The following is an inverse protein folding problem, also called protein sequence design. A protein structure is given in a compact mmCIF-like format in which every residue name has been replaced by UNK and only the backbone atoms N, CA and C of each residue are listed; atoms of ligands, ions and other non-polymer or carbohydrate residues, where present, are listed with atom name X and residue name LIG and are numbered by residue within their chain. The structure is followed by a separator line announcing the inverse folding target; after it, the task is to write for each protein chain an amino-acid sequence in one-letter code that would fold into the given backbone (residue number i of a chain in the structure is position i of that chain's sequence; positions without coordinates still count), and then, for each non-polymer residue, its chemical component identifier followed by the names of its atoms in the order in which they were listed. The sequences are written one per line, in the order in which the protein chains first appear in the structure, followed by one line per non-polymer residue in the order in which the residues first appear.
data_IF_291396274033
#
_entry.id   IF_291396274033
#
_cell.length_a   1.000
_cell.length_b   1.000
_cell.length_c   1.000
_cell.angle_alpha   90.00
_cell.angle_beta   90.00
_cell.angle_gamma   90.00
#
_symmetry.space_group_name_H-M   'P 1'
#
loop_
_entity.id
_entity.type
_entity.pdbx_description
1 polymer ?
#
# COMPACT_ATOMS: atom_id res chain seq x y z
N UNK A 1 22.65 -38.84 -93.87
CA UNK A 1 21.72 -37.67 -93.34
C UNK A 1 21.94 -38.28 -91.55
N UNK A 2 22.82 -36.99 -90.94
CA UNK A 2 22.92 -36.80 -89.42
C UNK A 2 21.89 -36.32 -88.84
N UNK A 3 21.36 -37.27 -88.09
CA UNK A 3 20.20 -37.05 -87.21
C UNK A 3 20.55 -36.49 -85.54
N UNK A 4 20.50 -34.78 -85.16
CA UNK A 4 20.88 -33.83 -84.26
C UNK A 4 19.71 -34.35 -82.78
N UNK A 5 19.85 -34.85 -81.65
CA UNK A 5 19.28 -35.21 -80.61
C UNK A 5 18.86 -34.11 -79.94
N UNK A 6 17.95 -33.60 -79.87
CA UNK A 6 17.53 -32.28 -78.85
C UNK A 6 17.59 -33.05 -77.74
N UNK A 7 18.17 -32.62 -76.26
CA UNK A 7 17.68 -33.36 -75.05
C UNK A 7 17.21 -31.64 -74.45
N UNK A 8 15.70 -31.63 -73.69
CA UNK A 8 15.07 -30.73 -73.60
C UNK A 8 15.41 -30.79 -71.84
N UNK A 9 16.04 -29.99 -70.83
CA UNK A 9 16.25 -29.64 -70.06
C UNK A 9 14.50 -29.77 -68.77
N UNK A 10 14.43 -30.76 -68.36
CA UNK A 10 13.31 -30.63 -67.00
C UNK A 10 13.65 -29.45 -66.36
N UNK A 11 12.70 -28.07 -65.79
CA UNK A 11 12.64 -27.47 -64.58
C UNK A 11 12.17 -28.14 -63.62
N UNK A 12 13.13 -28.07 -62.13
CA UNK A 12 13.10 -28.57 -60.82
C UNK A 12 12.28 -27.79 -60.19
N UNK A 13 10.86 -27.45 -59.92
CA UNK A 13 10.59 -26.16 -59.10
C UNK A 13 10.46 -26.56 -57.48
N UNK A 14 11.41 -25.72 -56.73
CA UNK A 14 11.37 -26.19 -55.48
C UNK A 14 10.34 -25.21 -54.26
N UNK A 15 9.35 -26.31 -54.12
CA UNK A 15 8.55 -26.11 -53.33
C UNK A 15 9.09 -25.35 -51.69
N UNK A 16 9.34 -24.40 -51.50
CA UNK A 16 9.79 -23.74 -50.14
C UNK A 16 8.58 -24.24 -49.09
N UNK A 17 8.70 -24.88 -48.01
CA UNK A 17 8.34 -25.25 -47.02
C UNK A 17 8.32 -24.26 -45.97
N UNK A 18 7.25 -22.79 -45.70
CA UNK A 18 7.76 -22.07 -44.62
C UNK A 18 6.85 -22.38 -43.23
N UNK A 19 8.39 -23.04 -42.49
CA UNK A 19 7.78 -23.63 -41.24
C UNK A 19 7.31 -22.16 -40.37
N UNK A 20 6.22 -21.96 -40.31
CA UNK A 20 5.50 -20.74 -39.27
C UNK A 20 6.60 -21.01 -37.95
N UNK A 21 7.22 -20.27 -37.88
CA UNK A 21 8.41 -20.00 -36.34
C UNK A 21 7.17 -19.26 -35.49
N UNK A 22 6.96 -20.34 -34.57
CA UNK A 22 6.46 -19.96 -33.69
C UNK A 22 6.96 -19.16 -32.92
N UNK A 23 6.52 -17.45 -32.63
CA UNK A 23 6.90 -16.23 -32.23
C UNK A 23 6.31 -16.83 -31.18
N UNK A 24 7.03 -16.87 -30.19
CA UNK A 24 6.88 -17.11 -28.37
C UNK A 24 6.35 -15.92 -28.33
N UNK A 25 4.88 -15.68 -27.67
CA UNK A 25 4.69 -14.79 -27.25
C UNK A 25 4.95 -13.84 -26.08
N UNK A 26 6.46 -14.13 -25.46
CA UNK A 26 7.05 -13.42 -24.39
C UNK A 26 7.70 -12.50 -24.99
N UNK A 27 6.76 -11.51 -25.78
CA UNK A 27 7.54 -10.01 -25.55
C UNK A 27 6.10 -9.29 -26.12
N UNK A 28 5.63 -8.44 -24.82
CA UNK A 28 6.19 -7.07 -24.33
C UNK A 28 5.44 -7.28 -22.63
N UNK A 29 6.45 -7.72 -21.93
CA UNK A 29 6.01 -6.95 -21.03
C UNK A 29 6.41 -5.74 -20.67
N UNK A 30 5.68 -4.78 -21.58
CA UNK A 30 6.07 -3.67 -21.52
C UNK A 30 6.64 -3.12 -20.63
N UNK A 31 7.41 -1.73 -20.45
CA UNK A 31 8.60 -1.36 -19.32
C UNK A 31 7.34 -0.54 -18.65
N UNK A 32 6.37 -0.63 -18.24
CA UNK A 32 5.39 0.09 -17.06
C UNK A 32 5.62 0.26 -16.41
N UNK A 33 6.07 1.73 -16.39
CA UNK A 33 6.36 2.51 -14.66
C UNK A 33 4.92 2.54 -13.80
N UNK A 34 4.86 1.69 -12.49
CA UNK A 34 3.70 2.17 -11.88
C UNK A 34 3.89 3.23 -11.27
N UNK A 35 3.34 3.68 -10.58
CA UNK A 35 3.25 4.77 -9.26
C UNK A 35 3.34 4.23 -7.59
N UNK A 36 3.20 4.62 -6.73
CA UNK A 36 3.14 4.51 -5.29
C UNK A 36 1.56 5.15 -5.16
N UNK A 37 0.58 4.91 -4.55
CA UNK A 37 -0.50 5.33 -3.72
C UNK A 37 -0.01 5.05 -2.53
N UNK A 38 -0.30 5.82 -1.73
CA UNK A 38 0.74 5.76 0.30
C UNK A 38 -0.76 5.83 1.07
N UNK A 39 -0.79 4.30 2.29
CA UNK A 39 -1.98 4.56 2.85
C UNK A 39 -1.04 5.25 3.86
N UNK A 40 -1.61 6.56 4.00
CA UNK A 40 -1.07 7.33 5.03
C UNK A 40 -1.37 7.35 6.26
N UNK A 41 -1.26 6.33 6.83
CA UNK A 41 -1.93 6.47 8.30
C UNK A 41 -1.61 6.88 9.96
N UNK A 42 0.18 7.29 9.54
CA UNK A 42 0.81 8.03 10.40
C UNK A 42 -0.34 9.30 10.93
N UNK A 43 -0.02 9.94 11.99
CA UNK A 43 -0.60 10.96 12.68
C UNK A 43 0.68 12.38 12.21
N UNK A 44 0.19 12.83 11.56
CA UNK A 44 0.92 14.58 11.13
C UNK A 44 1.56 15.29 12.14
N UNK A 45 2.03 14.26 13.35
CA UNK A 45 2.06 15.38 14.27
C UNK A 45 3.81 16.20 14.45
N UNK A 46 3.14 17.76 13.66
CA UNK A 46 3.97 19.05 13.74
C UNK A 46 4.35 19.63 15.17
N UNK A 47 5.15 18.80 15.74
CA UNK A 47 5.73 19.37 16.75
C UNK A 47 6.78 20.32 16.79
N UNK A 48 6.91 21.50 17.04
CA UNK A 48 7.79 22.44 17.05
C UNK A 48 8.66 22.12 15.35
N UNK A 49 7.81 22.83 14.39
CA UNK A 49 8.72 22.81 13.28
C UNK A 49 9.18 22.36 12.43
N UNK A 50 8.72 20.65 12.05
CA UNK A 50 9.38 20.14 10.57
C UNK A 50 10.09 18.79 10.62
N UNK A 51 10.07 18.46 12.12
CA UNK A 51 11.05 17.37 12.34
C UNK A 51 10.25 15.93 11.98
N UNK A 52 9.18 15.89 11.97
CA UNK A 52 8.53 14.36 11.23
C UNK A 52 9.36 13.86 9.85
N UNK A 53 9.83 12.84 10.27
CA UNK A 53 10.53 12.12 9.51
C UNK A 53 9.94 11.61 8.46
N UNK A 54 8.40 10.86 8.84
CA UNK A 54 7.67 10.20 8.22
C UNK A 54 6.72 11.00 6.83
N UNK A 55 6.66 12.61 7.33
CA UNK A 55 5.90 13.32 6.08
C UNK A 55 7.14 14.13 5.59
N UNK A 56 8.28 14.38 6.30
CA UNK A 56 9.39 14.75 5.33
C UNK A 56 10.20 13.87 4.50
N UNK A 57 10.06 12.42 4.31
CA UNK A 57 10.36 11.35 3.64
C UNK A 57 9.24 11.34 2.04
N UNK A 58 8.14 11.38 2.89
CA UNK A 58 7.18 11.51 1.71
C UNK A 58 7.29 12.99 0.82
N UNK A 59 7.16 13.95 0.99
CA UNK A 59 7.57 15.32 0.62
C UNK A 59 8.66 15.40 -0.13
N UNK A 60 9.56 14.98 0.34
CA UNK A 60 10.95 15.08 -0.68
C UNK A 60 10.79 13.59 -1.68
N UNK A 61 10.62 12.84 -1.79
CA UNK A 61 10.25 12.11 -2.42
C UNK A 61 9.02 12.51 -3.32
N UNK A 62 8.26 12.91 -2.82
CA UNK A 62 6.79 13.13 -3.95
C UNK A 62 7.43 14.16 -5.07
N UNK A 63 7.83 15.22 -4.66
CA UNK A 63 8.29 16.42 -5.12
C UNK A 63 8.90 16.27 -6.76
N UNK A 64 8.11 16.93 -7.77
CA UNK A 64 8.38 16.48 -9.22
C UNK A 64 9.92 16.69 -10.33
N UNK A 65 10.81 17.85 -9.35
CA UNK A 65 11.92 17.84 -9.42
C UNK A 65 12.72 16.17 -9.03
N UNK A 66 11.96 15.29 -8.34
CA UNK A 66 12.46 14.05 -7.67
C UNK A 66 12.62 12.79 -8.97
N UNK A 67 11.56 13.40 -9.93
CA UNK A 67 10.97 12.81 -10.60
C UNK A 67 9.22 11.82 -10.52
N UNK A 68 8.37 12.85 -10.08
CA UNK A 68 7.31 12.32 -9.27
C UNK A 68 6.78 10.90 -9.37
N UNK A 69 7.01 10.49 -8.45
CA UNK A 69 6.91 9.20 -7.94
C UNK A 69 5.97 8.25 -7.29
N UNK A 70 5.00 9.85 -6.06
CA UNK A 70 3.92 9.75 -5.16
C UNK A 70 2.66 10.08 -5.52
N UNK A 71 2.08 9.75 -6.63
CA UNK A 71 0.97 10.80 -6.97
C UNK A 71 -0.19 10.69 -5.94
N UNK A 72 -0.39 10.09 -4.63
CA UNK A 72 -1.51 9.98 -4.02
C UNK A 72 -1.37 9.12 -2.44
N UNK A 73 -2.18 9.93 -1.46
CA UNK A 73 -1.98 9.76 -0.30
C UNK A 73 -3.59 9.59 0.22
N UNK A 74 -3.60 8.09 1.16
CA UNK A 74 -4.80 7.88 1.90
C UNK A 74 -4.83 8.56 3.10
N UNK A 75 -5.26 9.51 3.24
CA UNK A 75 -5.62 10.09 4.84
C UNK A 75 -6.71 9.10 5.46
N UNK A 76 -6.32 9.65 7.03
CA UNK A 76 -7.07 8.56 8.05
C UNK A 76 -7.19 9.02 9.03
N UNK A 77 -7.92 9.89 9.27
CA UNK A 77 -7.37 10.78 10.82
C UNK A 77 -8.07 10.63 11.61
N UNK A 78 -9.19 9.35 12.07
CA UNK A 78 -9.36 8.57 12.71
C UNK A 78 -10.68 7.43 12.31
N UNK A 79 -10.11 6.25 11.63
CA UNK A 79 -11.29 5.57 11.06
C UNK A 79 -11.84 6.47 9.78
N UNK A 80 -11.96 7.37 9.76
CA UNK A 80 -12.67 8.37 8.75
C UNK A 80 -11.98 9.89 8.81
N UNK A 81 -12.81 10.76 8.55
CA UNK A 81 -12.72 12.15 8.49
C UNK A 81 -12.65 12.64 10.10
N UNK A 82 -13.15 12.07 10.96
CA UNK A 82 -12.82 12.43 11.99
C UNK A 82 -14.21 13.37 12.58
N UNK A 83 -13.87 13.95 13.66
CA UNK A 83 -15.30 14.82 14.41
C UNK A 83 -14.96 16.15 14.14
N UNK A 84 -13.79 16.87 14.16
CA UNK A 84 -13.57 18.50 13.66
C UNK A 84 -12.29 18.07 12.91
N UNK A 85 -11.99 19.67 12.59
CA UNK A 85 -10.93 20.05 11.98
C UNK A 85 -9.38 19.72 12.56
N UNK A 86 -8.82 19.14 12.50
CA UNK A 86 -7.59 18.57 13.30
C UNK A 86 -6.58 19.64 11.88
N UNK A 87 -5.66 20.28 12.79
CA UNK A 87 -5.13 21.72 11.92
C UNK A 87 -3.40 20.95 11.72
N UNK A 88 -3.22 20.07 12.12
CA UNK A 88 -2.33 19.52 11.74
C UNK A 88 -2.49 18.39 10.41
N UNK A 89 -3.68 17.26 9.96
CA UNK A 89 -4.39 17.19 8.91
C UNK A 89 -4.34 18.68 8.17
N UNK A 90 -4.70 19.43 8.26
CA UNK A 90 -4.73 20.79 7.14
C UNK A 90 -3.63 21.20 7.24
N UNK A 91 -2.53 21.03 7.76
CA UNK A 91 -1.54 21.53 7.49
C UNK A 91 -0.86 20.62 6.52
N UNK A 92 -0.82 19.31 6.79
CA UNK A 92 -0.45 18.11 5.57
C UNK A 92 -1.10 17.81 4.48
N UNK A 93 -1.96 18.11 4.30
CA UNK A 93 -3.01 17.83 3.24
C UNK A 93 -2.46 19.25 2.69
N UNK A 94 -2.42 20.34 3.12
CA UNK A 94 -2.16 21.35 2.35
C UNK A 94 -0.55 21.22 1.77
N UNK A 95 0.34 20.43 2.47
CA UNK A 95 1.68 20.63 2.10
C UNK A 95 1.73 19.13 0.86
N UNK A 96 0.75 18.12 1.02
CA UNK A 96 0.95 17.14 0.11
C UNK A 96 0.44 17.53 -1.14
N UNK A 97 -0.56 18.82 -1.17
CA UNK A 97 -0.77 19.36 -2.41
C UNK A 97 0.11 20.38 -2.65
N UNK A 98 1.10 21.07 -1.90
CA UNK A 98 2.44 21.82 -2.35
C UNK A 98 2.85 20.55 -3.26
N UNK A 99 3.30 19.50 -3.34
CA UNK A 99 4.24 18.22 -3.17
C UNK A 99 3.62 17.99 -4.48
N UNK A 100 2.35 17.90 -5.07
CA UNK A 100 2.33 17.66 -6.22
C UNK A 100 1.19 15.75 -5.72
N UNK A 101 0.90 15.72 -3.99
CA UNK A 101 0.67 14.48 -3.75
C UNK A 101 -0.98 15.28 -3.67
N UNK A 102 -2.10 14.00 -4.20
CA UNK A 102 -3.14 14.18 -4.43
C UNK A 102 -3.94 13.14 -3.07
N UNK A 103 -5.03 14.22 -2.08
CA UNK A 103 -5.16 13.40 -1.07
C UNK A 103 -6.03 12.76 -0.81
N UNK A 104 -6.45 11.52 -0.90
CA UNK A 104 -7.82 10.94 -0.74
C UNK A 104 -8.37 10.79 0.69
N UNK A 105 -9.15 10.83 0.66
CA UNK A 105 -10.43 10.61 2.46
C UNK A 105 -10.24 9.21 2.63
N UNK A 106 -9.95 8.40 3.53
CA UNK A 106 -10.78 7.11 3.60
C UNK A 106 -11.82 6.94 4.42
N UNK A 107 -12.89 5.98 3.75
CA UNK A 107 -13.91 5.68 4.33
C UNK A 107 -14.39 4.14 4.96
N UNK A 108 -14.79 3.70 5.90
CA UNK A 108 -14.47 2.45 6.21
C UNK A 108 -16.41 1.71 6.11
N UNK A 109 -16.51 0.89 5.09
CA UNK A 109 -17.83 0.57 4.65
C UNK A 109 -18.42 -0.17 5.94
N UNK A 110 -17.87 -0.95 6.54
CA UNK A 110 -18.13 -2.12 7.60
C UNK A 110 -18.33 -3.49 6.50
N UNK A 111 -17.54 -4.15 5.53
CA UNK A 111 -17.84 -5.05 4.76
C UNK A 111 -19.48 -4.87 3.90
N UNK A 112 -19.61 -3.19 3.91
CA UNK A 112 -20.94 -3.14 3.57
C UNK A 112 -22.05 -3.26 3.90
N UNK A 113 -21.92 -3.12 5.42
CA UNK A 113 -23.13 -3.48 6.03
C UNK A 113 -23.59 -1.92 7.06
N UNK A 114 -22.50 -0.78 6.92
CA UNK A 114 -22.25 0.58 7.55
C UNK A 114 -23.83 1.07 6.34
N UNK A 115 -24.55 1.50 7.10
CA UNK A 115 -25.65 2.37 6.03
C UNK A 115 -25.60 3.58 5.48
N UNK A 116 -26.49 3.10 4.32
CA UNK A 116 -25.53 3.60 2.61
C UNK A 116 -25.57 5.47 3.30
N UNK A 117 -26.60 5.71 3.82
CA UNK A 117 -26.48 7.60 4.46
C UNK A 117 -25.84 7.77 5.34
N UNK A 118 -24.78 7.11 6.60
CA UNK A 118 -23.68 7.54 7.11
C UNK A 118 -22.20 7.32 6.35
N UNK A 119 -22.24 6.51 5.12
CA UNK A 119 -21.20 6.14 4.09
C UNK A 119 -21.46 8.01 3.46
N UNK A 120 -22.28 8.01 3.09
CA UNK A 120 -22.61 9.10 2.50
C UNK A 120 -22.30 10.36 3.14
N UNK A 121 -22.64 10.42 4.24
CA UNK A 121 -22.21 11.63 5.62
C UNK A 121 -20.64 11.98 5.56
N UNK A 122 -20.64 10.49 5.65
CA UNK A 122 -18.49 10.30 6.52
C UNK A 122 -17.68 10.94 4.72
N UNK A 123 -18.29 11.01 3.84
CA UNK A 123 -17.95 11.65 1.95
C UNK A 123 -18.08 12.93 2.58
N UNK A 124 -19.21 12.89 2.39
CA UNK A 124 -19.27 14.78 2.78
C UNK A 124 -18.61 15.90 4.18
N UNK A 125 -18.32 14.62 5.10
CA UNK A 125 -17.31 15.15 6.09
C UNK A 125 -16.02 15.36 6.05
N UNK A 126 -15.59 14.99 5.17
CA UNK A 126 -14.32 14.89 4.76
C UNK A 126 -14.57 16.42 4.12
N UNK A 127 -15.11 16.64 2.96
CA UNK A 127 -15.25 17.73 2.46
C UNK A 127 -15.70 18.75 3.46
N UNK A 128 -16.27 19.11 4.37
CA UNK A 128 -17.05 20.17 5.31
C UNK A 128 -15.61 20.18 5.67
N UNK A 129 -15.14 18.93 6.72
CA UNK A 129 -13.49 19.30 7.31
C UNK A 129 -12.59 20.01 6.62
N UNK A 130 -12.02 19.81 5.63
CA UNK A 130 -10.77 19.97 5.12
C UNK A 130 -11.41 20.45 3.31
N UNK A 131 -12.43 20.61 3.10
CA UNK A 131 -12.24 21.51 1.74
C UNK A 131 -11.73 20.84 0.37
N UNK A 132 -11.57 22.03 -0.41
CA UNK A 132 -10.86 21.52 -1.68
C UNK A 132 -9.42 20.38 -1.07
N UNK A 133 -8.52 20.24 -0.47
CA UNK A 133 -7.65 19.73 -0.60
C UNK A 133 -7.67 18.19 -0.38
N UNK A 134 -9.03 17.62 -0.05
CA UNK A 134 -9.65 16.37 -0.44
C UNK A 134 -9.81 15.93 -2.02
N UNK A 135 -9.32 15.43 -2.85
CA UNK A 135 -9.50 15.20 -4.07
C UNK A 135 -9.96 13.57 -4.61
N UNK A 136 -10.28 13.04 -3.79
CA UNK A 136 -11.18 11.71 -3.81
C UNK A 136 -11.15 10.87 -2.29
N UNK A 137 -12.12 9.50 -2.42
CA UNK A 137 -12.31 9.21 -1.62
C UNK A 137 -11.66 7.74 -1.54
N UNK A 138 -11.25 6.97 -0.77
CA UNK A 138 -11.11 5.55 -0.26
C UNK A 138 -12.27 4.52 0.26
N UNK A 139 -12.53 3.89 -0.52
CA UNK A 139 -13.65 2.86 0.16
C UNK A 139 -12.91 2.06 0.41
N UNK A 140 -13.45 1.58 1.80
CA UNK A 140 -12.60 0.51 2.39
C UNK A 140 -13.50 -1.03 2.98
N UNK A 141 -13.11 -2.19 2.87
CA UNK A 141 -13.81 -3.31 3.71
C UNK A 141 -14.89 -3.57 2.29
N UNK A 142 -14.46 -3.38 1.16
CA UNK A 142 -15.31 -3.86 0.07
C UNK A 142 -15.30 -5.19 -0.28
N UNK A 143 -16.74 -6.08 -0.53
CA UNK A 143 -17.06 -7.30 -0.83
C UNK A 143 -17.60 -7.07 -1.89
N UNK A 144 -17.91 -8.54 -2.79
CA UNK A 144 -18.72 -8.26 -4.04
C UNK A 144 -19.10 -9.83 -3.90
N UNK A 145 -19.66 -10.43 -3.00
CA UNK A 145 -20.37 -12.00 -3.42
C UNK A 145 -22.01 -11.81 -3.58
N UNK A 146 -22.17 -10.96 -2.83
CA UNK A 146 -23.93 -10.83 -3.14
C UNK A 146 -24.14 -9.34 -4.22
N UNK A 147 -25.29 -9.69 -4.83
CA UNK A 147 -26.13 -8.40 -5.38
C UNK A 147 -26.48 -7.12 -4.76
N UNK A 148 -26.63 -7.67 -3.40
CA UNK A 148 -26.55 -6.14 -2.74
C UNK A 148 -25.30 -5.31 -2.14
N UNK A 149 -24.24 -6.53 -2.14
CA UNK A 149 -23.39 -5.61 -2.18
C UNK A 149 -22.60 -4.56 -3.52
N UNK A 150 -22.61 -5.65 -4.63
CA UNK A 150 -22.53 -5.05 -6.03
C UNK A 150 -23.45 -3.60 -5.94
N UNK A 151 -24.73 -3.30 -5.71
CA UNK A 151 -26.10 -2.12 -5.03
C UNK A 151 -25.08 -1.38 -4.81
N UNK A 152 -24.58 -1.90 -3.28
CA UNK A 152 -24.29 -1.15 -2.51
C UNK A 152 -23.04 -0.23 -2.95
N UNK A 153 -21.95 -1.13 -3.45
CA UNK A 153 -20.44 -0.25 -3.79
C UNK A 153 -20.93 0.49 -5.49
N UNK A 154 -22.21 0.12 -5.99
CA UNK A 154 -22.33 0.89 -7.30
C UNK A 154 -22.94 2.58 -7.07
N UNK A 155 -24.17 2.12 -5.82
CA UNK A 155 -24.89 3.41 -5.23
C UNK A 155 -23.92 4.57 -4.46
N UNK A 156 -22.75 4.10 -3.75
CA UNK A 156 -22.12 5.04 -3.09
C UNK A 156 -21.12 5.26 -4.19
N UNK A 157 -20.44 4.56 -5.28
CA UNK A 157 -19.95 5.26 -6.44
C UNK A 157 -20.12 6.36 -6.87
N UNK A 158 -22.06 6.28 -7.72
CA UNK A 158 -22.47 7.30 -8.62
C UNK A 158 -22.50 8.24 -7.23
N UNK A 159 -22.72 8.20 -6.10
CA UNK A 159 -23.01 9.38 -5.48
C UNK A 159 -21.94 10.01 -5.04
N UNK A 160 -20.85 9.43 -4.99
CA UNK A 160 -19.36 10.34 -4.68
C UNK A 160 -19.38 11.02 -6.53
N UNK A 161 -19.76 10.55 -7.39
CA UNK A 161 -19.34 10.89 -8.82
C UNK A 161 -20.48 12.34 -9.06
N UNK A 162 -21.73 11.87 -8.41
CA UNK A 162 -22.31 13.14 -9.01
C UNK A 162 -22.15 14.55 -7.78
N UNK A 163 -21.83 14.40 -6.81
CA UNK A 163 -21.60 15.39 -5.50
C UNK A 163 -20.64 15.93 -5.77
N UNK A 164 -19.47 15.05 -6.06
CA UNK A 164 -18.06 15.36 -6.45
C UNK A 164 -17.52 15.12 -7.64
N UNK A 165 -17.63 15.22 -8.98
CA UNK A 165 -17.40 14.91 -10.35
C UNK A 165 -16.29 14.69 -10.73
N UNK A 166 -14.97 15.64 -9.66
CA UNK A 166 -13.76 15.15 -9.86
C UNK A 166 -12.74 14.96 -9.00
N UNK A 167 -13.79 13.80 -8.58
CA UNK A 167 -13.31 13.00 -7.25
C UNK A 167 -12.56 11.91 -8.10
N UNK A 168 -11.44 10.80 -7.75
CA UNK A 168 -10.88 9.84 -7.66
C UNK A 168 -11.97 9.29 -6.76
N UNK A 169 -12.49 7.83 -6.96
CA UNK A 169 -12.88 6.84 -6.00
C UNK A 169 -11.59 5.21 -6.34
N UNK A 170 -11.47 5.32 -5.14
CA UNK A 170 -9.98 3.81 -4.54
C UNK A 170 -11.91 2.92 -4.12
N UNK A 171 -11.46 1.38 -4.43
CA UNK A 171 -12.23 0.46 -3.88
C UNK A 171 -11.70 -0.60 -2.79
N UNK A 172 -11.52 -1.03 -1.83
CA UNK A 172 -10.04 -1.99 -1.52
C UNK A 172 -11.08 -3.47 -1.07
N UNK A 173 -11.32 -4.31 -2.22
CA UNK A 173 -11.05 -5.47 -1.86
C UNK A 173 -10.34 -6.18 -1.52
N UNK A 174 -9.48 -6.07 -1.63
CA UNK A 174 -7.93 -7.03 -1.23
C UNK A 174 -8.01 -7.78 -1.87
N UNK A 175 -8.56 -8.11 -2.97
CA UNK A 175 -8.84 -9.25 -3.76
C UNK A 175 -9.17 -9.18 -5.13
N UNK A 176 -8.93 -10.35 -5.68
CA UNK A 176 -9.79 -10.30 -7.45
C UNK A 176 -11.12 -10.24 -7.30
N UNK A 177 -11.24 -9.36 -8.13
CA UNK A 177 -12.94 -8.78 -9.12
C UNK A 177 -13.47 -9.26 -9.67
N UNK A 178 -14.18 -9.95 -9.67
CA UNK A 178 -15.17 -9.49 -11.47
C UNK A 178 -16.06 -8.49 -12.26
N UNK A 179 -15.81 -8.89 -13.29
CA UNK A 179 -15.86 -7.68 -14.65
C UNK A 179 -17.24 -6.86 -14.04
N UNK A 180 -18.26 -7.54 -13.55
CA UNK A 180 -19.36 -7.07 -13.02
C UNK A 180 -19.38 -5.59 -12.45
N UNK A 181 -18.53 -5.40 -11.27
CA UNK A 181 -18.27 -4.50 -10.92
C UNK A 181 -16.97 -3.65 -10.84
N UNK A 182 -16.75 -3.59 -12.64
CA UNK A 182 -15.46 -2.92 -13.16
C UNK A 182 -16.03 -1.45 -12.85
N UNK A 183 -17.04 -1.07 -13.39
CA UNK A 183 -17.37 0.24 -13.52
C UNK A 183 -17.72 1.06 -12.67
N UNK A 184 -17.53 0.26 -10.94
CA UNK A 184 -18.00 0.66 -9.57
C UNK A 184 -16.77 1.02 -8.97
N UNK A 185 -15.87 1.57 -9.98
CA UNK A 185 -14.31 2.24 -9.07
C UNK A 185 -13.94 2.67 -10.15
N UNK A 186 -12.70 4.14 -9.41
CA UNK A 186 -11.65 4.71 -10.04
C UNK A 186 -10.52 3.58 -10.78
N UNK A 187 -10.11 3.18 -9.58
CA UNK A 187 -8.91 2.19 -9.09
C UNK A 187 -9.60 0.97 -7.66
N UNK A 188 -9.41 -0.26 -8.32
CA UNK A 188 -9.90 -1.34 -7.43
C UNK A 188 -8.55 -1.75 -6.62
N UNK A 189 -8.43 -2.13 -5.44
CA UNK A 189 -7.25 -2.69 -4.29
C UNK A 189 -7.63 -4.58 -4.76
N UNK A 190 -6.97 -4.72 -5.56
CA UNK A 190 -6.96 -6.23 -6.45
C UNK A 190 -6.10 -7.24 -5.54
N UNK A 191 -4.98 -6.12 -4.82
CA UNK A 191 -4.32 -7.29 -4.06
C UNK A 191 -3.61 -6.44 -2.66
N UNK A 192 -4.74 -7.54 -1.77
CA UNK A 192 -3.96 -6.92 -0.35
C UNK A 192 -3.66 -8.04 0.52
N UNK A 193 -2.44 -8.36 0.83
CA UNK A 193 -1.68 -9.54 1.24
C UNK A 193 -0.45 -9.68 1.85
N UNK A 194 -0.09 -10.27 2.70
CA UNK A 194 1.38 -10.48 2.90
C UNK A 194 2.33 -10.95 1.94
N UNK A 195 3.79 -10.64 1.58
CA UNK A 195 4.40 -11.04 0.82
C UNK A 195 5.26 -12.36 0.60
N UNK A 196 4.63 -13.42 1.33
CA UNK A 196 4.70 -14.68 1.30
C UNK A 196 3.41 -15.14 0.34
N UNK A 197 2.52 -14.65 0.96
CA UNK A 197 1.38 -15.28 -0.30
C UNK A 197 1.38 -14.33 -1.72
N UNK A 198 2.14 -13.28 -1.76
CA UNK A 198 2.15 -12.65 -2.62
C UNK A 198 2.82 -13.84 -3.81
N UNK A 199 3.80 -13.79 -3.38
CA UNK A 199 5.00 -14.22 -3.77
C UNK A 199 4.72 -16.49 -4.25
N UNK A 200 3.76 -16.69 -3.63
CA UNK A 200 3.50 -18.34 -3.29
C UNK A 200 3.48 -18.47 -5.07
N UNK A 201 3.85 -19.29 -5.23
CA UNK A 201 3.81 -20.40 -6.63
C UNK A 201 2.18 -20.45 -6.93
N UNK A 202 1.58 -20.52 -5.98
CA UNK A 202 -0.06 -21.44 -6.12
C UNK A 202 -0.81 -20.03 -6.33
N UNK A 203 -0.35 -19.01 -5.89
CA UNK A 203 -1.13 -17.73 -6.48
C UNK A 203 -2.20 -18.05 -7.31
N UNK A 204 -3.25 -17.40 -7.00
CA UNK A 204 -4.46 -17.46 -8.18
C UNK A 204 -4.15 -16.77 -8.81
N UNK A 205 -3.92 -16.52 -10.56
CA UNK A 205 -4.48 -15.80 -11.52
C UNK A 205 -5.63 -14.99 -11.02
N UNK A 206 -5.58 -13.73 -12.07
CA UNK A 206 -6.92 -12.95 -12.15
C UNK A 206 -7.28 -13.40 -13.28
N UNK A 207 -8.76 -13.28 -13.33
CA UNK A 207 -9.62 -13.82 -14.21
C UNK A 207 -10.74 -13.06 -14.78
N UNK A 208 -10.70 -11.72 -14.40
CA UNK A 208 -11.60 -11.02 -15.10
C UNK A 208 -10.65 -10.09 -15.78
N UNK A 209 -11.79 -9.72 -16.90
CA UNK A 209 -11.30 -8.40 -17.97
C UNK A 209 -10.67 -7.21 -17.30
N UNK A 210 -11.32 -6.83 -16.28
CA UNK A 210 -10.73 -5.92 -15.76
C UNK A 210 -9.18 -6.09 -15.23
N UNK A 211 -8.42 -6.80 -14.98
CA UNK A 211 -7.79 -7.48 -13.93
C UNK A 211 -6.44 -7.32 -14.91
N UNK A 212 -6.85 -8.10 -16.74
CA UNK A 212 -6.15 -8.62 -16.91
C UNK A 212 -5.69 -7.46 -18.56
N UNK A 213 -6.84 -6.69 -18.75
CA UNK A 213 -6.27 -6.56 -19.73
C UNK A 213 -5.50 -5.03 -19.49
N UNK A 214 -4.19 -5.08 -20.31
CA UNK A 214 -3.56 -3.93 -20.32
C UNK A 214 -3.61 -2.13 -19.95
N UNK A 215 -5.07 -2.34 -20.75
CA UNK A 215 -5.86 -0.70 -20.71
C UNK A 215 -6.00 -0.43 -19.49
N UNK A 216 -6.04 -1.32 -18.00
CA UNK A 216 -7.22 -0.89 -16.87
C UNK A 216 -5.38 -1.04 -15.80
N UNK A 217 -4.32 -1.04 -17.00
CA UNK A 217 -2.99 -0.82 -15.51
C UNK A 217 -3.29 -0.08 -14.55
N UNK A 218 -3.48 1.20 -14.78
CA UNK A 218 -3.87 2.33 -14.17
C UNK A 218 -5.47 2.39 -13.22
N UNK A 219 -5.81 1.39 -13.09
CA UNK A 219 -6.86 0.67 -12.22
C UNK A 219 -6.89 -0.43 -11.20
N UNK A 220 -6.08 -1.14 -11.17
CA UNK A 220 -5.30 -1.85 -10.58
C UNK A 220 -4.24 -1.64 -9.62
N UNK A 221 -4.38 -1.62 -8.45
CA UNK A 221 -3.39 -1.23 -7.19
C UNK A 221 -3.14 -2.39 -6.25
N UNK A 222 -1.90 -2.76 -5.74
CA UNK A 222 -1.41 -3.54 -4.99
C UNK A 222 -1.18 -3.25 -3.77
N UNK A 223 -1.14 -4.24 -2.76
CA UNK A 223 -0.63 -3.76 -1.39
C UNK A 223 -0.07 -4.84 -0.67
N UNK A 224 1.24 -5.16 -0.45
CA UNK A 224 1.90 -5.82 -0.71
C UNK A 224 2.40 -5.51 1.29
N UNK A 225 2.26 -6.39 2.70
CA UNK A 225 1.97 -5.95 3.72
C UNK A 225 3.52 -7.60 4.11
N UNK A 226 4.22 -7.02 5.33
CA UNK A 226 5.32 -8.15 5.98
C UNK A 226 6.34 -8.64 4.91
N UNK A 227 6.78 -7.31 4.35
CA UNK A 227 7.51 -8.20 2.73
C UNK A 227 9.23 -7.47 3.91
N UNK A 228 10.25 -8.59 3.52
CA UNK A 228 11.61 -8.06 3.83
C UNK A 228 12.12 -6.75 2.55
N UNK A 229 12.85 -5.93 2.58
CA UNK A 229 13.76 -4.66 1.94
C UNK A 229 14.49 -5.81 0.61
N UNK A 230 14.74 -7.35 1.06
CA UNK A 230 15.50 -7.89 0.25
C UNK A 230 14.18 -8.15 -0.91
N UNK A 231 12.95 -8.39 -0.75
CA UNK A 231 11.61 -9.06 -1.93
C UNK A 231 11.18 -8.05 -2.75
N UNK A 232 11.74 -6.84 -2.58
CA UNK A 232 10.98 -4.84 -2.99
C UNK A 232 10.96 -5.45 -4.74
N UNK A 233 12.66 -5.72 -5.22
CA UNK A 233 12.11 -5.62 -6.25
C UNK A 233 11.79 -7.13 -6.60
N UNK A 234 11.43 -7.98 -6.55
CA UNK A 234 10.48 -9.10 -6.89
C UNK A 234 9.21 -9.11 -6.96
N UNK A 235 8.70 -8.28 -5.67
CA UNK A 235 7.45 -7.79 -5.83
C UNK A 235 7.05 -7.03 -6.94
N UNK A 236 7.95 -5.99 -6.78
CA UNK A 236 7.33 -5.00 -7.81
C UNK A 236 7.32 -5.22 -9.41
N UNK A 237 8.31 -6.63 -9.22
CA UNK A 237 7.80 -7.31 -10.64
C UNK A 237 6.87 -8.11 -11.06
N UNK A 238 6.74 -8.70 -10.33
CA UNK A 238 5.72 -9.60 -9.89
C UNK A 238 4.02 -8.68 -10.04
N UNK A 239 4.22 -7.50 -9.27
CA UNK A 239 3.10 -6.46 -9.74
C UNK A 239 2.92 -6.22 -11.04
N UNK A 240 3.70 -5.73 -11.67
CA UNK A 240 3.85 -5.12 -13.21
C UNK A 240 3.34 -6.93 -13.94
N UNK A 241 3.60 -7.83 -13.34
CA UNK A 241 3.35 -8.95 -14.16
C UNK A 241 1.95 -9.39 -14.25
N UNK A 242 1.30 -8.95 -13.07
CA UNK A 242 -0.03 -8.92 -12.49
C UNK A 242 -0.71 -7.76 -12.72
N UNK A 243 -0.56 -6.96 -13.35
CA UNK A 243 -0.68 -5.58 -14.86
C UNK A 243 -1.94 -4.78 -13.28
N UNK A 244 -0.66 -4.66 -12.43
CA UNK A 244 -0.78 -3.30 -11.50
C UNK A 244 -0.38 -2.01 -12.16
N UNK A 245 -1.11 -1.41 -12.06
CA UNK A 245 -0.31 0.26 -12.23
C UNK A 245 -0.06 0.88 -11.26
N UNK A 246 -0.23 0.47 -10.34
CA UNK A 246 0.19 1.26 -8.72
C UNK A 246 0.42 -0.06 -7.57
N UNK A 247 1.36 -0.21 -6.64
CA UNK A 247 1.49 -0.58 -5.68
C UNK A 247 2.35 -0.37 -4.70
N UNK A 248 2.11 -0.72 -3.22
CA UNK A 248 2.89 -0.18 -2.30
C UNK A 248 3.27 -1.33 -1.22
N UNK A 249 4.38 -1.11 -0.76
CA UNK A 249 5.08 -2.58 -0.26
C UNK A 249 5.52 -2.14 1.31
N UNK A 250 5.30 -2.60 2.15
CA UNK A 250 5.61 -1.99 3.50
C UNK A 250 6.47 -3.24 4.55
N UNK A 251 6.85 -4.03 5.12
CA UNK A 251 7.43 -4.36 6.01
C UNK A 251 6.97 -4.43 7.39
N UNK A 252 5.66 -3.35 7.55
CA UNK A 252 4.98 -3.54 8.53
C UNK A 252 3.88 -4.78 9.00
N UNK A 253 3.67 -5.03 10.30
CA UNK A 253 2.63 -5.85 10.28
C UNK A 253 1.12 -5.76 10.76
N UNK A 254 0.18 -6.69 10.79
CA UNK A 254 -1.22 -6.49 10.92
C UNK A 254 -0.52 -6.30 12.51
N UNK A 255 -1.36 -5.63 13.84
CA UNK A 255 -2.65 -4.74 13.57
C UNK A 255 -2.67 -3.76 12.60
N UNK A 256 -1.57 -2.87 12.24
CA UNK A 256 -1.45 -1.28 11.90
C UNK A 256 -0.21 -1.27 10.88
N UNK A 257 -0.34 -2.09 9.69
CA UNK A 257 1.05 -1.84 9.15
C UNK A 257 0.78 -0.79 8.06
N UNK A 258 0.20 0.25 8.67
CA UNK A 258 0.18 1.50 7.82
C UNK A 258 0.80 2.85 8.64
N UNK A 259 1.10 2.71 9.80
CA UNK A 259 1.49 3.76 10.61
C UNK A 259 3.13 4.19 10.28
N UNK A 260 3.45 3.32 9.68
CA UNK A 260 4.88 4.10 9.32
C UNK A 260 5.82 3.57 8.02
N UNK A 261 6.67 4.51 7.45
CA UNK A 261 7.16 3.79 6.43
C UNK A 261 7.93 2.86 6.18
N UNK A 262 8.05 2.36 4.65
CA UNK A 262 8.53 0.87 4.43
C UNK A 262 10.09 1.07 4.64
N UNK A 263 10.62 0.20 5.38
CA UNK A 263 12.15 0.39 5.68
C UNK A 263 13.12 0.74 4.90
N UNK A 264 12.68 0.75 3.90
CA UNK A 264 13.42 1.13 2.51
C UNK A 264 12.32 2.24 1.43
N UNK A 265 11.80 3.31 2.04
CA UNK A 265 10.47 3.49 1.11
C UNK A 265 11.39 4.35 -0.04
N UNK A 266 12.15 5.31 -0.04
CA UNK A 266 12.79 5.39 -1.47
C UNK A 266 13.29 5.09 -2.36
N UNK A 267 13.58 3.46 -2.06
CA UNK A 267 14.31 2.53 -3.04
C UNK A 267 13.04 1.65 -3.44
N UNK A 268 11.98 1.51 -2.63
CA UNK A 268 10.44 0.86 -2.65
C UNK A 268 10.33 1.46 -4.10
N UNK A 269 9.64 3.10 -3.74
CA UNK A 269 9.09 4.32 -4.71
C UNK A 269 9.82 4.13 -5.70
N UNK A 270 11.42 3.92 -5.61
CA UNK A 270 12.11 4.13 -7.20
C UNK A 270 12.22 2.48 -7.81
N UNK A 271 11.63 1.82 -7.41
CA UNK A 271 10.99 0.27 -7.93
C UNK A 271 10.03 0.18 -8.71
N UNK A 272 9.46 0.82 -7.88
CA UNK A 272 7.93 1.06 -8.98
C UNK A 272 7.96 2.14 -10.30
N UNK A 273 8.63 2.80 -9.87
CA UNK A 273 8.44 4.06 -10.90
C UNK A 273 9.51 3.69 -12.07
N UNK A 274 10.43 3.16 -11.90
CA UNK A 274 11.85 2.13 -12.85
C UNK A 274 10.64 1.07 -13.72
N UNK A 275 10.64 1.39 -14.95
CA UNK A 275 10.28 0.49 -15.79
C UNK A 275 11.47 -0.50 -15.97
N UNK A 276 11.16 -1.79 -16.33
CA UNK A 276 11.77 -3.10 -16.15
C UNK A 276 13.22 -2.85 -16.46
N UNK A 277 13.84 -1.71 -17.14
CA UNK A 277 15.04 -1.81 -17.98
C UNK A 277 16.00 -0.81 -18.01
N UNK A 278 16.43 -0.17 -16.46
CA UNK A 278 17.68 0.07 -16.28
C UNK A 278 18.82 -1.05 -15.28
N UNK A 279 19.28 -1.17 -15.77
CA UNK A 279 20.43 -1.77 -15.19
C UNK A 279 20.97 -0.78 -14.16
N UNK A 280 20.73 -0.84 -13.09
CA UNK A 280 21.13 -0.43 -12.10
C UNK A 280 22.71 -0.06 -12.17
N UNK A 281 23.26 1.46 -12.19
CA UNK A 281 24.27 1.74 -12.63
C UNK A 281 25.26 1.13 -10.84
N UNK A 282 26.30 0.23 -11.74
CA UNK A 282 26.85 -0.61 -10.41
C UNK A 282 27.87 0.60 -9.87
N UNK A 283 27.76 0.61 -8.32
CA UNK A 283 28.50 1.69 -7.84
C UNK A 283 29.70 1.72 -7.73
N UNK A 284 30.06 2.80 -7.61
CA UNK A 284 31.99 3.32 -8.60
C UNK A 284 33.01 2.60 -7.63
N UNK A 285 33.87 1.39 -7.51
CA UNK A 285 34.50 0.72 -7.62
C UNK A 285 35.47 1.83 -6.58
N UNK A 286 35.70 1.60 -4.96
CA UNK A 286 36.51 2.46 -4.52
C UNK A 286 37.99 2.62 -4.74
N UNK A 287 38.28 4.14 -4.95
CA UNK A 287 39.37 4.39 -5.87
C UNK A 287 40.77 4.39 -4.99
N UNK A 288 41.75 3.48 -5.00
CA UNK A 288 42.82 3.51 -3.80
C UNK A 288 43.48 4.69 -3.49
N UNK A 289 43.97 4.99 -2.13
CA UNK A 289 44.06 6.15 -1.88
C UNK A 289 45.30 6.91 -2.67
N UNK A 290 45.51 7.85 -3.65
CA UNK A 290 46.71 8.22 -4.18
C UNK A 290 47.21 9.07 -3.12
N UNK A 291 48.85 8.92 -3.31
CA UNK A 291 49.94 9.71 -1.81
C UNK A 291 49.95 10.64 -2.16
N UNK A 292 49.68 11.77 -1.08
CA UNK A 292 49.88 13.24 -0.81
C UNK A 292 51.35 13.47 -1.25
N UNK A 293 51.46 14.22 -1.93
CA UNK A 293 53.34 14.77 -1.61
C UNK A 293 53.11 15.74 0.22
N UNK A 294 54.46 15.33 0.36
CA UNK A 294 54.98 15.80 1.90
C UNK A 294 54.99 17.49 1.39
N UNK A 295 54.73 18.37 2.80
CA UNK A 295 54.56 19.49 3.28
C UNK A 295 55.89 19.69 4.17
N UNK A 296 56.77 20.50 3.73
CA UNK A 296 58.04 20.95 4.50
C UNK A 296 58.03 21.76 6.39
N UNK A 297 58.62 21.42 7.05
CA UNK A 297 58.84 21.58 8.51
C UNK A 297 59.61 23.09 8.95
N UNK A 298 59.34 24.09 9.50
CA UNK A 298 59.84 24.92 10.54
C UNK A 298 59.21 25.83 11.47
N UNK A 299 58.95 26.21 12.73
CA UNK A 299 58.38 25.73 13.64
C UNK A 299 58.26 27.01 14.86
N UNK A 300 57.47 26.77 15.37
CA UNK A 300 56.92 27.98 17.52
C UNK A 300 56.05 29.17 16.97
N UNK A 301 55.27 29.00 17.56
CA UNK A 301 55.48 28.96 19.07
C UNK A 301 53.83 28.85 19.85
N UNK A 302 54.01 28.14 21.33
CA UNK A 302 53.00 28.12 22.02
C UNK A 302 52.65 29.43 22.84
N UNK A 303 51.65 29.44 24.31
CA UNK A 303 51.79 29.74 25.67
C UNK A 303 50.80 29.22 26.24
N UNK A 304 50.78 28.39 27.19
CA UNK A 304 50.59 27.80 27.74
C UNK A 304 48.91 28.58 28.85
N UNK A 305 48.81 27.72 29.97
CA UNK A 305 47.51 28.17 30.32
C UNK A 305 46.77 28.58 31.70
N UNK A 306 45.26 29.14 31.27
CA UNK A 306 44.96 29.58 32.91
C UNK A 306 43.12 29.20 33.26
N UNK A 307 43.22 28.10 34.28
CA UNK A 307 42.82 27.53 35.70
C UNK A 307 41.41 28.27 36.09
N UNK A 308 41.22 27.34 36.69
CA UNK A 308 39.45 27.16 37.18
C UNK A 308 39.87 27.75 38.76
N UNK A 309 38.88 28.69 39.14
CA UNK A 309 38.83 28.78 40.50
C UNK A 309 37.24 28.83 41.29
N UNK A 310 36.89 28.84 41.76
CA UNK A 310 35.67 27.77 42.55
C UNK A 310 35.53 29.24 43.65
N UNK A 311 34.15 29.52 44.26
CA UNK A 311 33.80 29.86 45.43
C UNK A 311 32.36 29.80 45.94
N UNK A 312 31.78 29.15 47.19
CA UNK A 312 30.66 29.33 47.57
C UNK A 312 30.54 30.87 48.20
N UNK A 313 29.59 31.20 48.78
CA UNK A 313 28.83 30.38 50.07
C UNK A 313 27.80 31.47 50.63
N UNK A 314 26.42 31.11 51.38
CA UNK A 314 25.89 31.09 52.07
C UNK A 314 25.05 32.62 52.41
N UNK A 315 23.66 33.48 53.31
CA UNK A 315 22.98 32.26 53.63
C UNK A 315 21.55 33.13 53.99
N UNK A 316 20.28 32.61 53.96
CA UNK A 316 19.20 33.32 54.76
C UNK A 316 18.24 33.06 54.51
N UNK A 317 17.65 31.98 55.48
CA UNK A 317 16.49 31.76 55.38
C UNK A 317 15.81 31.99 56.82
N UNK A 318 14.27 32.33 57.52
CA UNK A 318 13.19 31.23 57.13
C UNK A 318 11.96 31.45 56.91
N UNK A 319 10.49 31.02 57.54
CA UNK A 319 9.96 29.90 57.61
C UNK A 319 8.95 29.79 57.11
N UNK A 320 7.69 28.57 56.84
CA UNK A 320 7.83 27.78 58.33
C UNK A 320 6.54 26.64 57.15
N UNK A 321 7.18 25.38 57.58
CA UNK A 321 6.19 23.65 57.55
C UNK A 321 4.49 24.03 58.06
N UNK A 322 3.69 23.46 57.74
CA UNK A 322 3.86 21.75 57.38
C UNK A 322 1.89 21.34 56.93
N UNK A 323 2.69 19.53 56.34
CA UNK A 323 1.65 18.71 56.78
C UNK A 323 0.46 18.43 55.82
N UNK A 324 1.08 16.94 55.04
CA UNK A 324 -0.31 15.19 54.68
C UNK A 324 -1.53 16.14 54.55
N UNK A 325 -1.68 14.68 53.58
CA UNK A 325 -3.31 14.06 52.78
C UNK A 325 -4.70 14.31 53.74
N UNK A 326 -6.06 14.42 53.17
CA UNK A 326 -6.36 13.65 52.82
C UNK A 326 -6.78 13.43 51.24
N UNK A 327 -7.79 11.85 50.96
CA UNK A 327 -8.80 11.73 50.12
C UNK A 327 -9.91 12.13 50.25
N UNK A 328 -11.42 12.27 49.43
CA UNK A 328 -12.02 11.62 49.70
C UNK A 328 -12.85 10.87 48.89
N UNK A 329 -13.85 10.05 48.89
CA UNK A 329 -14.83 9.37 48.74
C UNK A 329 -15.88 9.21 47.71
N UNK A 330 -16.22 8.08 47.10
CA UNK A 330 -17.19 7.57 46.03
C UNK A 330 -18.84 8.58 46.33
N UNK A 331 -19.32 7.99 45.22
CA UNK A 331 -20.80 8.08 44.72
C UNK A 331 -21.34 7.28 43.43
N UNK A 332 -22.32 6.16 44.50
CA UNK A 332 -23.02 4.92 44.06
C UNK A 332 -23.52 4.87 42.88
N UNK A 333 -23.37 3.69 41.94
CA UNK A 333 -24.03 3.10 40.58
C UNK A 333 -25.15 3.84 39.86
N UNK A 334 -25.32 3.83 38.95
CA UNK A 334 -26.34 2.28 38.04
C UNK A 334 -25.92 1.88 36.79
N UNK A 335 -26.27 1.12 36.17
CA UNK A 335 -26.16 -0.31 35.46
C UNK A 335 -25.77 0.39 34.13
N UNK A 336 -24.68 0.16 33.46
CA UNK A 336 -24.07 -0.05 32.31
C UNK A 336 -23.78 -1.49 31.61
N UNK A 337 -24.59 -1.71 30.44
CA UNK A 337 -24.58 -3.46 30.31
C UNK A 337 -23.25 -3.57 29.55
N UNK A 338 -22.24 -4.34 30.28
CA UNK A 338 -21.41 -4.90 29.40
C UNK A 338 -21.59 -5.45 28.23
N UNK A 339 -20.79 -5.54 27.17
CA UNK A 339 -20.68 -5.80 26.03
C UNK A 339 -19.10 -5.30 25.49
N UNK A 340 -18.10 -6.16 26.12
CA UNK A 340 -16.67 -6.46 25.74
C UNK A 340 -16.30 -7.51 23.96
N UNK A 341 -16.66 -5.98 23.20
CA UNK A 341 -16.16 -6.29 21.87
C UNK A 341 -15.12 -6.68 21.83
N UNK A 342 -14.32 -7.84 21.86
CA UNK A 342 -13.35 -8.61 20.95
C UNK A 342 -14.17 -8.89 19.61
N UNK A 343 -12.78 -7.77 18.69
CA UNK A 343 -12.87 -8.03 17.44
C UNK A 343 -12.15 -8.98 17.23
N UNK A 344 -11.47 -9.92 16.69
CA UNK A 344 -10.97 -10.92 16.05
C UNK A 344 -11.38 -10.47 14.56
N UNK A 345 -9.86 -10.06 13.99
CA UNK A 345 -9.73 -9.78 12.31
C UNK A 345 -8.41 -10.73 12.51
N UNK A 346 -9.41 -11.88 11.73
CA UNK A 346 -8.68 -12.68 11.09
C UNK A 346 -10.07 -13.98 10.99
N UNK A 347 -10.40 -13.62 9.54
CA UNK A 347 -10.84 -14.40 8.76
C UNK A 347 -10.13 -16.10 8.63
N UNK A 348 -10.82 -16.75 9.69
CA UNK A 348 -10.82 -18.55 9.37
C UNK A 348 -11.74 -18.81 8.38
N UNK A 349 -11.79 -19.24 6.73
CA UNK A 349 -12.08 -19.55 6.21
C UNK A 349 -12.47 -21.12 6.42
N UNK A 350 -13.34 -21.79 7.11
CA UNK A 350 -13.84 -22.97 7.27
C UNK A 350 -14.31 -23.62 5.60
N UNK A 351 -13.16 -24.20 5.37
CA UNK A 351 -13.43 -25.30 4.07
C UNK A 351 -14.21 -26.21 4.66
N UNK A 352 -15.30 -26.39 4.31
CA UNK A 352 -16.38 -27.39 4.32
C UNK A 352 -16.05 -28.59 3.17
N UNK A 353 -15.16 -29.66 3.98
CA UNK A 353 -14.61 -30.74 2.91
C UNK A 353 -16.00 -31.80 3.17
N UNK A 354 -15.87 -32.21 2.11
CA UNK A 354 -16.89 -33.05 1.73
C UNK A 354 -16.24 -34.63 2.35
N UNK A 355 -16.98 -35.15 3.44
CA UNK A 355 -16.58 -35.96 3.96
C UNK A 355 -17.84 -37.46 4.06
N UNK A 356 -17.44 -38.09 3.01
CA UNK A 356 -18.44 -39.49 2.59
C UNK A 356 -18.23 -40.48 3.64
N UNK A 357 -18.92 -40.02 4.04
CA UNK A 357 -19.11 -41.31 5.76
C UNK A 357 -20.18 -42.58 5.27
N UNK A 358 -19.19 -43.90 4.84
CA UNK A 358 -20.18 -44.68 4.15
C UNK A 358 -20.58 -45.29 5.61
N UNK A 359 -22.02 -45.58 6.01
CA UNK A 359 -22.78 -46.41 6.70
C UNK A 359 -23.42 -47.75 6.37
N UNK A 360 -21.59 -48.02 7.22
CA UNK A 360 -22.07 -49.94 7.34
C UNK A 360 -22.89 -50.39 8.06
N UNK A 361 -24.53 -51.01 7.98
CA UNK A 361 -25.14 -51.86 8.79
C UNK A 361 -24.84 -52.73 8.81
N UNK A 362 -24.08 -52.93 10.32
CA UNK A 362 -23.69 -54.73 10.53
C UNK A 362 -24.94 -55.03 11.17
N UNK A 363 -25.63 -55.80 10.31
CA UNK A 363 -26.77 -56.20 10.98
C UNK A 363 -26.39 -58.23 12.00
N UNK A 364 -26.09 -57.45 12.91
CA UNK A 364 -26.76 -58.52 14.10
C UNK A 364 -27.61 -59.20 14.71
N UNK A 365 -28.11 -60.60 13.93
CA UNK A 365 -29.08 -61.41 14.67
C UNK A 365 -28.63 -62.24 15.79
N UNK A 366 -29.62 -61.93 17.32
CA UNK A 366 -29.90 -62.67 17.99
C UNK A 366 -31.43 -62.94 18.25
N UNK A 367 -31.31 -64.50 18.36
CA UNK A 367 -32.51 -65.29 18.35
C UNK A 367 -32.62 -66.23 19.89
N UNK A 368 -34.08 -65.28 20.23
CA UNK A 368 -34.53 -66.59 21.49
C UNK A 368 -34.45 -66.47 22.73
N UNK A 369 -35.55 -66.36 23.46
CA UNK A 369 -36.32 -66.74 24.59
C UNK A 369 -36.73 -66.26 25.57
N UNK A 370 -38.02 -66.37 26.01
CA UNK A 370 -38.68 -66.79 26.21
C UNK A 370 -39.97 -66.83 25.52
#
# INVERSE_FOLDING_TARGET
MKKTVVISAAAITLSAVSIPLLQSTKVAAMAQTQQVILPAYKYPEQQNNSNDQYWKAVSDKAKPEAGQSTPMAIMNVNSGPGEKVDPNYTKQLAQNEQDGIKNLGYVRTGYMTKPMDQCKQEVEKWVQLYGDKVRGIMLDEITHDTPQQKQYLKEIYQYIKSQHPNFLVIANPGRHIPDDIAGYSDIFITAEMTADKYLAADYPPATSKFETDEANVKRNYHIVYNAKTSDYEKITKVSKERNAGYVFITNDEFPDPFNALPGDYNRMVDLANNGANKKQASEPKPVAPEKKPAEDKTPAAEPAPVKKDTEQKDQSTPSSTPTEEPKPAKQDSLADTGINSFLIAGGVVVLLGLGTGLIIFNKKRIAHKK
#
